data_IF_151877817189
#
_entry.id   IF_151877817189
#
_cell.length_a   1.000
_cell.length_b   1.000
_cell.length_c   1.000
_cell.angle_alpha   90.00
_cell.angle_beta   90.00
_cell.angle_gamma   90.00
#
_symmetry.space_group_name_H-M   'P 1'
#
loop_
_entity.id
_entity.type
_entity.pdbx_description
1 polymer ?
#
# COMPACT_ATOMS: atom_id res chain seq x y z
N UNK A 1 -11.74 6.11 -5.11
CA UNK A 1 -11.65 5.53 -4.10
C UNK A 1 -12.14 5.85 -2.77
N UNK A 2 -13.00 5.32 -2.14
CA UNK A 2 -13.11 5.87 -0.76
C UNK A 2 -12.53 5.42 0.38
N UNK A 3 -12.29 4.37 0.22
CA UNK A 3 -11.23 3.88 1.95
C UNK A 3 -9.63 3.41 0.93
N UNK A 4 -9.09 3.14 2.05
CA UNK A 4 -7.40 2.98 1.55
C UNK A 4 -6.88 1.40 2.35
N UNK A 5 -6.63 0.48 1.99
CA UNK A 5 -5.90 -0.42 2.62
C UNK A 5 -3.83 -0.11 3.21
N UNK A 6 -3.63 0.02 4.00
CA UNK A 6 -2.34 -0.10 4.37
C UNK A 6 -2.25 -1.69 5.27
N UNK A 7 -0.95 -2.46 4.77
CA UNK A 7 -0.63 -3.58 4.91
C UNK A 7 1.14 -3.56 4.52
N UNK A 8 1.55 -4.56 5.27
CA UNK A 8 3.18 -5.22 5.27
C UNK A 8 3.39 -6.30 4.08
N UNK A 9 1.48 -7.14 3.72
CA UNK A 9 1.88 -8.18 3.15
C UNK A 9 1.25 -8.03 2.36
N UNK A 10 1.34 -9.12 1.13
CA UNK A 10 0.53 -9.11 -0.09
C UNK A 10 -0.72 -9.46 -0.20
N UNK A 11 -1.10 -10.35 1.05
CA UNK A 11 -2.23 -10.58 1.13
C UNK A 11 -3.47 -9.37 1.56
N UNK A 12 -2.67 -8.18 2.38
CA UNK A 12 -3.14 -7.26 2.23
C UNK A 12 -3.73 -5.85 0.98
N UNK A 13 -2.63 -6.42 0.15
CA UNK A 13 -2.78 -5.66 -0.81
C UNK A 13 -4.11 -6.14 -2.22
N UNK A 14 -3.90 -7.34 -2.15
CA UNK A 14 -4.84 -8.50 -2.28
C UNK A 14 -6.70 -8.07 -2.37
N UNK A 15 -6.36 -8.22 -0.89
CA UNK A 15 -7.81 -8.01 -0.30
C UNK A 15 -8.24 -5.93 -0.48
N UNK A 16 -7.51 -5.28 -0.40
CA UNK A 16 -7.62 -4.15 -0.48
C UNK A 16 -8.23 -3.88 -2.10
N UNK A 17 -7.09 -4.56 -3.15
CA UNK A 17 -7.65 -4.75 -4.63
C UNK A 17 -9.20 -5.28 -4.87
N UNK A 18 -9.34 -6.19 -4.40
CA UNK A 18 -10.54 -6.75 -4.23
C UNK A 18 -11.65 -6.56 -3.59
N UNK A 19 -11.03 -5.64 -3.07
CA UNK A 19 -12.73 -4.23 -2.62
C UNK A 19 -12.32 -2.98 -3.06
N UNK A 20 -11.71 -2.93 -4.23
CA UNK A 20 -11.30 -1.62 -4.81
C UNK A 20 -11.22 -0.80 -3.96
N UNK A 21 -10.11 -0.98 -3.14
CA UNK A 21 -9.74 -0.16 -2.13
C UNK A 21 -8.41 0.62 -2.72
N UNK A 22 -7.99 1.77 -2.25
CA UNK A 22 -6.60 1.94 -2.35
C UNK A 22 -5.33 1.35 -1.68
N UNK A 23 -4.40 1.18 -2.29
CA UNK A 23 -3.12 0.33 -1.81
C UNK A 23 -2.25 0.27 -1.34
N UNK A 24 -1.68 0.51 -0.17
CA UNK A 24 -0.77 1.31 0.37
C UNK A 24 0.15 0.40 1.35
N UNK A 25 1.70 -0.67 0.28
CA UNK A 25 2.26 -1.48 1.01
C UNK A 25 3.44 -0.90 1.68
N UNK A 26 3.87 -1.32 2.66
CA UNK A 26 4.69 -0.73 3.92
C UNK A 26 5.56 -1.84 3.74
N UNK A 27 6.94 -1.42 3.13
CA UNK A 27 8.30 -2.35 3.16
C UNK A 27 9.62 -1.64 3.21
N UNK A 28 10.62 -1.85 3.55
CA UNK A 28 11.94 -1.39 3.39
C UNK A 28 12.48 -1.91 1.94
N UNK A 29 11.75 -2.76 1.03
CA UNK A 29 12.37 -3.29 0.20
C UNK A 29 12.40 -2.03 -1.18
N UNK A 30 12.92 -2.75 -2.10
CA UNK A 30 13.06 -0.96 -3.00
C UNK A 30 12.53 -2.07 -3.96
N UNK A 31 12.45 -2.90 -4.59
CA UNK A 31 11.47 -3.97 -5.47
C UNK A 31 10.27 -3.98 -4.95
N UNK A 32 9.10 -3.50 -5.92
CA UNK A 32 7.72 -3.69 -5.94
C UNK A 32 7.41 -5.53 -6.08
N UNK A 33 6.62 -5.79 -5.12
CA UNK A 33 5.89 -7.28 -5.54
C UNK A 33 5.16 -7.19 -6.97
N UNK A 34 6.04 -8.56 -7.87
CA UNK A 34 5.49 -8.01 -9.11
C UNK A 34 3.48 -9.39 -9.12
N UNK A 35 3.55 -9.75 -8.06
CA UNK A 35 2.37 -10.45 -7.89
C UNK A 35 1.16 -9.90 -8.07
N UNK A 36 1.13 -8.51 -7.40
CA UNK A 36 -0.23 -8.32 -7.10
C UNK A 36 -0.12 -6.73 -7.39
N UNK A 37 -1.00 -5.69 -7.60
CA UNK A 37 -1.36 -4.45 -8.03
C UNK A 37 -0.85 -3.79 -6.47
N UNK A 38 -0.05 -2.40 -6.53
CA UNK A 38 0.17 -1.23 -5.38
C UNK A 38 -0.09 -0.43 -5.96
N UNK A 39 -1.07 0.39 -5.33
CA UNK A 39 -0.91 2.01 -5.56
C UNK A 39 0.00 2.83 -5.22
N UNK A 40 0.37 2.32 -3.90
CA UNK A 40 1.31 3.10 -3.40
C UNK A 40 2.16 2.15 -2.57
N UNK A 41 3.60 2.55 -2.70
CA UNK A 41 4.71 2.17 -1.43
C UNK A 41 5.65 2.70 -0.87
N UNK A 42 5.97 2.39 0.62
CA UNK A 42 6.47 3.57 1.23
C UNK A 42 7.40 2.44 2.17
N UNK A 43 8.45 2.96 2.65
CA UNK A 43 9.19 2.73 3.88
C UNK A 43 8.82 2.50 5.31
N UNK A 44 7.54 3.21 5.52
CA UNK A 44 6.46 3.25 6.90
C UNK A 44 5.69 4.47 6.93
N UNK A 45 4.35 4.24 7.99
CA UNK A 45 3.42 5.07 8.13
C UNK A 45 3.93 6.12 8.34
N UNK A 46 5.04 6.56 8.63
CA UNK A 46 5.73 8.04 9.12
C UNK A 46 5.71 8.85 7.97
N UNK A 47 6.35 8.01 6.55
CA UNK A 47 6.28 8.24 5.84
C UNK A 47 5.30 8.33 4.82
N UNK A 48 4.01 7.65 5.41
CA UNK A 48 2.88 7.41 4.40
C UNK A 48 1.86 9.01 4.96
N UNK A 49 2.26 9.50 6.12
CA UNK A 49 2.00 10.50 6.64
C UNK A 49 2.49 11.60 5.86
N UNK A 50 3.82 11.62 5.54
CA UNK A 50 4.14 12.82 5.32
C UNK A 50 3.63 13.03 3.90
N UNK A 51 3.09 11.36 2.90
CA UNK A 51 2.50 11.93 1.53
C UNK A 51 1.10 12.54 1.26
N UNK A 52 0.13 12.39 2.47
CA UNK A 52 -1.04 12.26 2.44
C UNK A 52 -1.42 14.34 3.00
N UNK A 53 -0.16 14.75 4.18
CA UNK A 53 -0.35 16.17 4.32
C UNK A 53 -0.16 17.27 3.06
N UNK A 54 0.52 16.54 2.32
CA UNK A 54 0.84 17.36 1.08
C UNK A 54 0.07 17.51 0.03
#
# INVERSE_FOLDING_TARGET
>A
KKSIMVGDSISDMEFGNNLGMVTIFISDETKVPAETNIDIMVKSLTEFVSKIEN
#
